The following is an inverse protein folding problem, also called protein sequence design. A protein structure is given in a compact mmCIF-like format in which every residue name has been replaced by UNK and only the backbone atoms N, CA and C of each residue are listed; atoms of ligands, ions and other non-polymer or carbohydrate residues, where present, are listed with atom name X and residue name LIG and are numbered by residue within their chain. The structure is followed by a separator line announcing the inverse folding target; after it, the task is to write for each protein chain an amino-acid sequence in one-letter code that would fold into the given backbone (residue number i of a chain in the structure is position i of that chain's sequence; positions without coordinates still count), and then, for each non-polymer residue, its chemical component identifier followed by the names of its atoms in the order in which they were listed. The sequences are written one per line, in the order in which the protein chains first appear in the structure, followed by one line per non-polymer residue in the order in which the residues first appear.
data_IF_674056723655
#
_entry.id   IF_674056723655
#
_cell.length_a   1.000
_cell.length_b   1.000
_cell.length_c   1.000
_cell.angle_alpha   90.00
_cell.angle_beta   90.00
_cell.angle_gamma   90.00
#
_symmetry.space_group_name_H-M   'P 1'
#
loop_
_entity.id
_entity.type
_entity.pdbx_description
1 polymer ?
#
# COMPACT_ATOMS: atom_id res chain seq x y z
N UNK A 1 27.11 -60.99 -69.96
CA UNK A 1 26.71 -61.33 -68.12
C UNK A 1 27.75 -60.44 -67.39
N UNK A 2 27.35 -59.80 -66.51
CA UNK A 2 27.32 -59.28 -65.27
C UNK A 2 27.69 -57.30 -65.48
N UNK A 3 26.44 -56.42 -64.79
CA UNK A 3 26.67 -55.48 -64.30
C UNK A 3 27.45 -56.20 -62.76
N UNK A 4 27.85 -55.34 -61.89
CA UNK A 4 27.38 -53.75 -61.33
C UNK A 4 28.60 -52.46 -60.50
N UNK A 5 27.82 -51.11 -61.01
CA UNK A 5 28.08 -50.33 -59.57
C UNK A 5 29.19 -49.68 -59.22
N UNK A 6 29.04 -47.87 -59.67
CA UNK A 6 28.97 -47.38 -58.54
C UNK A 6 29.09 -45.96 -58.48
N UNK A 7 27.82 -45.28 -59.06
CA UNK A 7 27.28 -44.18 -57.71
C UNK A 7 28.49 -42.91 -57.99
N UNK A 8 27.97 -41.45 -58.12
CA UNK A 8 27.55 -40.28 -57.54
C UNK A 8 26.71 -39.39 -58.29
N UNK A 9 25.97 -38.84 -57.82
CA UNK A 9 25.03 -37.80 -58.32
C UNK A 9 25.83 -36.45 -57.68
N UNK A 10 25.84 -35.69 -58.62
CA UNK A 10 26.59 -33.80 -58.03
C UNK A 10 25.42 -33.34 -57.77
N UNK A 11 24.71 -32.87 -56.80
CA UNK A 11 23.62 -31.64 -56.81
C UNK A 11 24.05 -30.40 -56.23
N UNK A 12 24.46 -29.24 -57.19
CA UNK A 12 25.01 -27.95 -56.56
C UNK A 12 24.21 -27.26 -55.99
N UNK A 13 23.93 -27.14 -54.77
CA UNK A 13 23.88 -25.68 -54.09
C UNK A 13 22.77 -24.59 -54.54
N UNK A 14 21.35 -24.56 -54.26
CA UNK A 14 20.73 -23.52 -53.82
C UNK A 14 20.90 -22.28 -53.07
N UNK A 15 21.52 -21.14 -53.11
CA UNK A 15 21.72 -20.46 -51.76
C UNK A 15 20.11 -19.48 -51.44
N UNK A 16 19.86 -20.12 -50.57
CA UNK A 16 18.50 -19.27 -50.00
C UNK A 16 19.28 -17.87 -48.99
N UNK A 17 19.08 -17.03 -49.33
CA UNK A 17 19.29 -15.63 -48.83
C UNK A 17 18.23 -15.12 -47.96
N UNK A 18 18.45 -15.88 -46.65
CA UNK A 18 17.03 -15.50 -45.88
C UNK A 18 17.57 -13.90 -45.27
N UNK A 19 16.73 -12.97 -45.74
CA UNK A 19 16.44 -12.02 -44.88
C UNK A 19 15.34 -12.14 -43.83
N UNK A 20 16.03 -12.12 -42.64
CA UNK A 20 15.54 -12.74 -40.99
C UNK A 20 15.14 -10.58 -40.93
N UNK A 21 13.35 -10.54 -41.13
CA UNK A 21 13.06 -9.73 -40.24
C UNK A 21 13.18 -9.31 -39.09
N UNK A 22 13.76 -8.05 -39.04
CA UNK A 22 14.18 -7.54 -37.74
C UNK A 22 12.67 -7.04 -37.13
N UNK A 23 12.23 -7.76 -36.41
CA UNK A 23 11.03 -7.41 -35.12
C UNK A 23 11.52 -6.57 -33.94
N UNK A 24 11.76 -5.25 -34.10
CA UNK A 24 11.73 -4.39 -33.52
C UNK A 24 10.54 -4.99 -32.49
N UNK A 25 10.46 -5.06 -31.15
CA UNK A 25 9.50 -5.12 -30.62
C UNK A 25 9.32 -3.69 -30.20
N UNK A 26 8.42 -3.38 -30.69
CA UNK A 26 8.25 -1.84 -29.57
C UNK A 26 8.01 -2.13 -27.75
N UNK A 27 9.02 -1.69 -26.91
CA UNK A 27 9.00 -1.82 -25.58
C UNK A 27 7.47 -0.55 -25.69
N UNK A 28 6.69 -0.52 -25.17
CA UNK A 28 5.58 0.33 -24.67
C UNK A 28 6.55 0.87 -23.68
N UNK A 29 7.08 2.08 -24.05
CA UNK A 29 7.04 3.07 -22.82
C UNK A 29 6.42 3.38 -22.03
N UNK A 30 6.97 3.01 -21.04
CA UNK A 30 6.48 3.09 -19.51
C UNK A 30 6.59 4.40 -18.70
N UNK A 31 6.25 5.62 -18.73
CA UNK A 31 5.91 6.88 -18.67
C UNK A 31 5.49 7.37 -17.56
N UNK A 32 5.74 7.95 -16.40
CA UNK A 32 4.99 8.21 -15.16
C UNK A 32 4.86 7.41 -14.43
N UNK A 33 3.92 8.26 -13.49
CA UNK A 33 2.91 7.65 -11.99
C UNK A 33 2.32 6.39 -12.59
N UNK A 34 2.19 5.33 -11.98
CA UNK A 34 1.01 4.28 -11.63
C UNK A 34 0.74 4.25 -10.16
N UNK A 35 -0.58 3.62 -9.79
CA UNK A 35 -1.18 3.68 -8.38
C UNK A 35 -1.54 2.18 -8.43
N UNK A 36 -1.50 1.72 -7.14
CA UNK A 36 -1.31 0.24 -6.88
C UNK A 36 -2.11 0.22 -5.26
N UNK A 37 -3.26 -0.50 -5.08
CA UNK A 37 -3.87 -1.01 -3.83
C UNK A 37 -2.84 -1.36 -3.08
N UNK A 38 -2.17 -1.29 -1.88
CA UNK A 38 -1.76 -1.63 -0.85
C UNK A 38 -2.95 -2.27 0.07
N UNK A 39 -2.95 -3.75 -0.02
CA UNK A 39 -4.49 -4.61 0.98
C UNK A 39 -3.69 -4.59 2.54
N UNK A 40 -2.36 -4.36 2.77
CA UNK A 40 -2.11 -4.66 4.25
C UNK A 40 -2.30 -2.71 5.18
N UNK A 41 -1.91 -2.01 3.43
CA UNK A 41 -2.36 -0.60 4.74
C UNK A 41 -3.74 0.32 3.92
N UNK A 42 -4.31 -1.08 3.17
CA UNK A 42 -6.02 -0.05 2.99
C UNK A 42 -5.81 0.89 2.22
N UNK A 43 -4.88 1.12 1.53
CA UNK A 43 -4.46 2.71 0.59
C UNK A 43 -3.76 2.17 -0.75
N UNK A 44 -3.68 3.73 -1.75
CA UNK A 44 -3.36 3.83 -2.91
C UNK A 44 -2.37 4.48 -3.12
N UNK A 45 -0.77 3.20 -3.10
CA UNK A 45 0.05 4.33 -3.34
C UNK A 45 0.75 4.00 -4.82
N UNK A 46 1.75 5.14 -5.13
CA UNK A 46 2.44 5.56 -6.27
C UNK A 46 3.46 4.66 -6.28
N UNK A 47 4.04 4.29 -7.41
CA UNK A 47 5.19 3.72 -7.75
C UNK A 47 5.03 4.14 -9.38
N UNK A 48 6.35 4.93 -9.55
CA UNK A 48 7.19 5.06 -11.12
C UNK A 48 6.58 3.57 -11.99
N UNK A 49 6.05 3.63 -12.73
CA UNK A 49 4.93 2.63 -13.81
C UNK A 49 6.52 1.42 -14.14
N UNK A 50 7.78 1.51 -14.16
CA UNK A 50 8.67 1.17 -14.57
C UNK A 50 8.78 -0.22 -13.42
N UNK A 51 8.57 0.25 -12.05
CA UNK A 51 8.66 -0.59 -10.65
C UNK A 51 7.22 -1.27 -10.31
N UNK A 52 6.12 -1.10 -11.63
CA UNK A 52 4.62 -2.32 -11.15
C UNK A 52 5.36 -3.73 -11.30
N UNK A 53 5.12 -4.48 -10.62
CA UNK A 53 5.06 -6.00 -10.60
C UNK A 53 4.30 -6.52 -12.14
N UNK A 54 4.59 -7.62 -12.51
CA UNK A 54 4.73 -8.12 -13.41
C UNK A 54 3.11 -9.06 -13.35
N UNK A 55 1.73 -8.47 -13.94
CA UNK A 55 0.81 -8.65 -13.71
C UNK A 55 -0.12 -7.78 -12.15
N UNK A 56 0.43 -6.88 -11.93
CA UNK A 56 -0.27 -6.39 -11.06
C UNK A 56 -0.95 -5.23 -10.89
N UNK A 57 -2.13 -5.02 -10.74
CA UNK A 57 -3.26 -4.57 -11.12
C UNK A 57 -2.97 -2.40 -10.66
N UNK A 58 -2.72 -1.81 -11.55
CA UNK A 58 -2.30 -0.74 -11.64
C UNK A 58 -3.15 0.33 -12.20
N UNK A 59 -4.00 1.70 -12.19
CA UNK A 59 -4.04 2.78 -12.46
C UNK A 59 -3.29 3.82 -12.50
N UNK A 60 -3.69 4.48 -13.55
CA UNK A 60 -2.68 5.97 -14.07
C UNK A 60 -3.42 7.37 -13.06
N UNK A 61 -4.48 6.41 -12.65
CA UNK A 61 -5.42 7.53 -11.90
C UNK A 61 -5.65 6.45 -10.19
N UNK A 62 -5.51 7.86 -9.30
CA UNK A 62 -5.59 7.27 -7.75
C UNK A 62 -6.94 7.47 -7.55
N UNK A 63 -7.78 7.53 -7.74
CA UNK A 63 -9.19 8.12 -8.03
C UNK A 63 -9.74 6.25 -8.32
N UNK A 64 -9.61 5.51 -9.61
CA UNK A 64 -9.82 4.76 -9.99
C UNK A 64 -9.00 3.63 -8.99
N UNK A 65 -7.67 3.65 -8.50
CA UNK A 65 -7.69 2.93 -7.34
C UNK A 65 -8.61 2.65 -6.24
N UNK A 66 -8.76 4.16 -5.67
CA UNK A 66 -9.42 4.41 -4.36
C UNK A 66 -10.74 3.49 -4.50
N UNK A 67 -11.68 3.26 -5.47
CA UNK A 67 -12.80 2.13 -5.78
C UNK A 67 -12.45 0.67 -5.50
N UNK A 68 -11.00 0.47 -5.30
CA UNK A 68 -10.84 -1.14 -4.72
C UNK A 68 -10.50 -1.19 -2.89
N UNK A 69 -10.51 0.21 -2.53
CA UNK A 69 -10.24 0.60 -0.93
C UNK A 69 -11.53 -0.10 -0.25
N UNK A 70 -10.87 -0.76 0.97
CA UNK A 70 -12.24 -1.37 1.68
C UNK A 70 -12.90 -0.60 2.40
N UNK A 71 -13.92 -0.96 2.87
CA UNK A 71 -14.72 0.78 3.63
C UNK A 71 -14.69 0.18 4.91
N UNK A 72 -15.08 -1.08 5.32
CA UNK A 72 -14.34 -1.53 6.71
C UNK A 72 -13.53 -2.46 6.97
N UNK A 73 -12.38 -1.76 6.86
CA UNK A 73 -11.28 -1.87 7.20
C UNK A 73 -10.83 -1.47 8.67
N UNK A 74 -10.98 -3.16 9.24
CA UNK A 74 -10.62 -2.59 10.62
C UNK A 74 -8.95 -3.22 10.49
N UNK A 75 -8.46 -1.73 11.18
CA UNK A 75 -6.94 -2.31 11.73
C UNK A 75 -6.22 -0.98 12.05
N UNK A 76 -5.27 -1.20 12.94
CA UNK A 76 -4.55 -0.36 13.77
C UNK A 76 -3.28 -0.03 12.75
N UNK A 77 -3.20 1.13 12.77
CA UNK A 77 -2.11 2.63 11.73
C UNK A 77 -1.05 1.02 11.46
N UNK A 78 -0.85 1.01 10.26
CA UNK A 78 0.47 0.44 9.39
C UNK A 78 0.13 -1.20 8.85
N UNK A 79 -1.52 -1.30 8.85
CA UNK A 79 -1.79 -2.57 8.74
C UNK A 79 -1.53 -3.47 9.82
N UNK A 80 -1.34 -3.19 11.05
CA UNK A 80 -1.61 -3.97 12.32
C UNK A 80 -2.75 -4.27 12.96
N UNK A 81 -2.79 -5.70 12.77
CA UNK A 81 -4.09 -6.29 13.71
C UNK A 81 -4.30 -5.84 14.84
N UNK A 82 -5.19 -5.82 15.20
CA UNK A 82 -5.05 -4.91 16.50
C UNK A 82 -5.28 -6.86 17.55
N UNK A 83 -5.09 -7.08 18.91
CA UNK A 83 -5.01 -7.99 20.08
C UNK A 83 -6.56 -8.14 20.81
N UNK A 84 -7.10 -6.99 20.83
CA UNK A 84 -8.51 -7.04 21.20
C UNK A 84 -9.05 -6.22 21.05
N UNK A 85 -10.45 -5.73 21.36
CA UNK A 85 -11.40 -4.70 20.75
C UNK A 85 -11.84 -4.25 22.44
N UNK A 86 -12.27 -3.25 21.99
CA UNK A 86 -12.89 -2.22 23.51
C UNK A 86 -14.07 -1.77 22.72
N UNK A 87 -14.97 -1.49 23.70
CA UNK A 87 -16.33 -1.25 23.32
C UNK A 87 -16.66 -0.44 24.20
N UNK A 88 -17.45 0.86 24.09
CA UNK A 88 -17.85 1.39 25.16
C UNK A 88 -18.93 0.71 25.39
N UNK A 89 -18.57 0.45 26.42
CA UNK A 89 -19.91 -0.40 27.88
C UNK A 89 -20.68 1.00 27.52
N UNK A 90 -21.81 0.62 27.01
CA UNK A 90 -23.17 1.87 27.34
C UNK A 90 -23.29 1.70 28.91
N UNK A 91 -22.92 2.62 29.27
CA UNK A 91 -22.44 3.06 30.88
C UNK A 91 -24.07 3.95 30.59
N UNK A 92 -25.20 3.62 30.44
CA UNK A 92 -26.31 3.67 31.03
C UNK A 92 -25.53 3.82 32.87
N UNK A 93 -25.83 4.41 32.96
CA UNK A 93 -25.44 4.65 34.73
C UNK A 93 -26.61 3.40 34.92
N UNK A 94 -26.31 1.70 34.74
CA UNK A 94 -26.95 1.13 35.76
C UNK A 94 -26.80 1.03 36.86
N UNK A 95 -27.48 2.24 37.61
CA UNK A 95 -26.79 2.01 39.50
C UNK A 95 -26.86 0.82 39.40
N UNK A 96 -25.56 -0.20 39.21
CA UNK A 96 -25.43 -1.48 40.26
C UNK A 96 -26.08 -1.39 41.19
N UNK A 97 -27.23 -1.28 41.25
CA UNK A 97 -28.06 -1.65 42.84
C UNK A 97 -27.65 -2.87 43.29
N UNK A 98 -26.62 -3.44 44.16
CA UNK A 98 -26.97 -4.85 45.01
C UNK A 98 -28.11 -4.99 45.49
N UNK A 99 -28.04 -6.29 45.24
CA UNK A 99 -29.80 -6.99 45.79
C UNK A 99 -30.13 -6.72 47.20
N UNK A 100 -28.53 -6.11 47.80
CA UNK A 100 -28.93 -5.64 49.14
C UNK A 100 -28.84 -3.98 49.44
N UNK A 101 -28.89 -3.23 48.51
CA UNK A 101 -28.77 -1.80 48.66
C UNK A 101 -27.83 -1.09 49.43
N UNK A 102 -26.61 -1.39 49.23
CA UNK A 102 -25.43 -0.76 50.26
C UNK A 102 -24.69 -0.74 48.90
N UNK A 103 -23.95 0.72 49.02
CA UNK A 103 -23.04 1.55 48.06
C UNK A 103 -22.68 1.63 46.93
N UNK A 104 -22.44 2.56 46.30
CA UNK A 104 -21.59 2.60 44.92
C UNK A 104 -20.80 1.94 45.26
N UNK A 105 -20.02 0.69 44.02
CA UNK A 105 -18.85 0.42 43.66
C UNK A 105 -17.62 1.10 43.38
N UNK A 106 -17.18 1.51 44.29
CA UNK A 106 -16.04 2.15 44.11
C UNK A 106 -14.82 1.92 43.60
N UNK A 107 -14.76 0.61 42.75
CA UNK A 107 -13.78 0.16 41.80
C UNK A 107 -13.68 1.14 40.52
N UNK A 108 -12.49 2.15 40.07
CA UNK A 108 -12.47 2.25 39.09
C UNK A 108 -12.61 1.37 38.01
N UNK A 109 -13.62 1.58 37.10
CA UNK A 109 -14.21 0.77 36.04
C UNK A 109 -12.41 0.14 35.08
N UNK A 110 -12.39 -1.34 34.98
CA UNK A 110 -11.33 -2.25 34.24
C UNK A 110 -10.67 -0.60 32.92
N UNK A 111 -9.64 -0.96 33.16
CA UNK A 111 -9.02 0.27 31.73
C UNK A 111 -9.69 -0.97 30.24
N UNK A 112 -9.85 0.07 29.48
CA UNK A 112 -10.92 -0.74 28.00
C UNK A 112 -9.73 -1.59 26.94
N UNK A 113 -8.24 -1.20 27.55
CA UNK A 113 -7.06 -2.04 26.74
C UNK A 113 -6.24 -2.29 27.72
N UNK A 114 -5.04 -3.76 27.51
CA UNK A 114 -3.96 -3.55 28.19
C UNK A 114 -3.45 -2.36 27.99
N UNK A 115 -2.26 -2.27 29.51
CA UNK A 115 -1.13 -1.39 29.21
C UNK A 115 -0.22 -1.44 28.15
N UNK A 116 0.07 0.12 27.76
CA UNK A 116 0.60 0.39 26.31
C UNK A 116 -0.27 0.37 24.98
N UNK A 117 -1.39 0.04 24.93
CA UNK A 117 -2.37 0.23 24.07
C UNK A 117 -3.44 1.02 24.20
N UNK A 118 -3.72 1.57 23.13
CA UNK A 118 -4.95 2.72 23.51
C UNK A 118 -6.23 2.26 22.65
N UNK A 119 -6.89 2.75 22.87
CA UNK A 119 -8.26 2.52 22.11
C UNK A 119 -8.66 2.75 20.74
N UNK A 120 -8.52 2.76 19.41
CA UNK A 120 -8.50 3.26 18.65
C UNK A 120 -10.36 3.60 18.12
N UNK A 121 -10.85 3.90 18.07
CA UNK A 121 -13.03 4.02 18.11
C UNK A 121 -12.85 3.64 16.44
N UNK A 122 -13.70 3.13 16.46
CA UNK A 122 -14.46 2.82 15.13
C UNK A 122 -15.91 3.23 15.15
N UNK A 123 -16.60 3.15 13.94
CA UNK A 123 -17.78 3.35 14.46
C UNK A 123 -18.85 1.80 15.06
N UNK A 124 -19.55 2.54 15.40
CA UNK A 124 -20.86 1.98 15.85
C UNK A 124 -20.30 1.74 17.72
N UNK A 125 -19.68 2.97 18.10
CA UNK A 125 -19.57 2.49 19.38
C UNK A 125 -18.43 1.30 19.95
N UNK A 126 -17.84 0.63 18.85
CA UNK A 126 -16.71 -0.32 19.03
C UNK A 126 -15.74 0.19 18.61
N UNK A 127 -14.50 -0.33 19.00
CA UNK A 127 -12.78 0.29 18.70
C UNK A 127 -12.38 -1.09 19.09
N UNK A 128 -10.74 -0.73 18.81
CA UNK A 128 -9.92 -1.92 19.01
C UNK A 128 -8.38 -1.43 19.51
N UNK A 129 -7.93 -2.04 20.29
CA UNK A 129 -6.92 -2.09 21.05
C UNK A 129 -5.87 -1.14 20.40
N UNK A 130 -5.06 -0.63 20.32
CA UNK A 130 -3.90 -1.17 19.25
C UNK A 130 -2.22 -0.22 20.34
N UNK A 131 -1.33 -0.84 19.23
CA UNK A 131 0.28 -0.98 20.56
C UNK A 131 0.16 0.72 20.14
N UNK A 132 0.33 1.55 21.37
CA UNK A 132 0.80 2.79 21.43
C UNK A 132 2.13 3.26 20.31
N UNK A 133 3.35 2.83 20.36
CA UNK A 133 3.98 2.67 19.53
C UNK A 133 3.89 2.80 18.05
N UNK A 134 2.88 1.71 17.89
CA UNK A 134 2.65 1.14 16.66
C UNK A 134 1.78 2.73 15.85
N UNK A 135 1.28 3.18 16.67
CA UNK A 135 0.07 4.06 15.78
C UNK A 135 0.67 5.36 16.05
N UNK A 136 2.36 5.69 17.17
CA UNK A 136 2.57 7.40 16.89
C UNK A 136 3.62 6.95 15.69
N UNK A 137 4.33 5.84 14.90
CA UNK A 137 4.98 5.22 14.07
C UNK A 137 4.15 6.27 12.72
N UNK A 138 3.32 5.29 12.79
CA UNK A 138 2.01 5.08 12.13
C UNK A 138 1.29 6.82 11.70
N UNK A 139 1.21 7.19 12.56
CA UNK A 139 0.63 9.08 12.65
C UNK A 139 2.00 9.72 12.11
N UNK A 140 3.07 9.68 12.81
CA UNK A 140 4.32 10.46 12.05
C UNK A 140 4.32 10.18 10.59
N UNK A 141 4.38 8.75 10.55
CA UNK A 141 4.56 8.61 8.96
C UNK A 141 3.15 8.83 8.24
N UNK A 142 2.50 9.39 8.15
CA UNK A 142 1.28 9.93 7.56
C UNK A 142 0.86 11.37 7.84
N UNK A 143 1.83 11.82 8.98
CA UNK A 143 1.69 12.96 8.75
C UNK A 143 2.89 13.40 7.47
N UNK A 144 3.57 12.98 6.99
CA UNK A 144 4.80 12.65 6.09
C UNK A 144 5.53 14.14 6.18
N UNK A 145 5.45 14.66 7.53
CA UNK A 145 6.49 16.07 7.85
C UNK A 145 7.70 16.01 7.17
N UNK A 146 8.17 17.42 6.23
CA UNK A 146 9.28 17.67 5.77
C UNK A 146 9.98 18.35 6.97
N UNK A 147 11.38 18.26 6.92
CA UNK A 147 12.03 19.35 8.00
C UNK A 147 12.07 20.40 6.98
N UNK A 148 12.29 21.42 7.35
CA UNK A 148 12.24 23.12 7.57
C UNK A 148 13.50 23.42 6.73
N UNK A 149 13.71 23.71 5.54
CA UNK A 149 12.23 24.74 4.94
C UNK A 149 11.35 23.61 3.36
N UNK A 150 11.97 22.32 3.60
CA UNK A 150 11.23 21.83 2.71
C UNK A 150 9.68 21.33 2.97
N UNK A 151 8.94 20.98 1.62
CA UNK A 151 7.42 20.73 1.82
C UNK A 151 6.99 19.56 1.29
N UNK A 152 5.94 19.28 2.10
CA UNK A 152 5.92 17.88 1.02
C UNK A 152 4.82 18.14 -0.50
N UNK A 153 5.83 16.70 -1.22
CA UNK A 153 4.86 17.09 -2.54
C UNK A 153 3.57 16.77 -2.40
N UNK A 154 2.85 16.82 -3.06
CA UNK A 154 1.12 16.58 -3.09
C UNK A 154 1.54 15.73 -4.55
N UNK A 155 -0.14 15.07 -4.69
CA UNK A 155 -0.79 14.70 -5.59
C UNK A 155 -1.08 16.03 -6.88
N UNK A 156 -0.49 15.68 -7.94
CA UNK A 156 -1.40 16.82 -9.11
C UNK A 156 -2.40 16.37 -9.63
N UNK A 157 -3.23 15.58 -9.79
CA UNK A 157 -3.78 14.87 -10.29
C UNK A 157 -5.19 15.49 -9.88
N UNK A 158 -6.32 15.49 -10.03
CA UNK A 158 -7.43 16.42 -9.42
C UNK A 158 -8.29 15.71 -8.83
N UNK A 159 -7.36 15.44 -7.31
CA UNK A 159 -7.67 14.34 -5.86
C UNK A 159 -8.38 15.76 -4.63
N UNK A 160 -8.22 16.40 -5.44
CA UNK A 160 -8.05 17.50 -4.16
C UNK A 160 -6.90 18.56 -3.50
N UNK A 161 -7.21 19.35 -3.02
CA UNK A 161 -5.70 19.94 -3.20
C UNK A 161 -5.11 19.62 -1.61
N UNK A 162 -3.78 19.54 -1.82
CA UNK A 162 -2.93 19.01 -0.47
C UNK A 162 -3.14 17.66 -0.19
N UNK A 163 -3.65 16.84 -0.97
CA UNK A 163 -3.81 15.24 -0.79
C UNK A 163 -2.00 14.90 -1.54
N UNK A 164 -1.06 14.02 -0.06
CA UNK A 164 0.44 13.83 -0.24
C UNK A 164 0.29 12.86 -1.31
N UNK A 165 1.44 13.18 -1.83
CA UNK A 165 2.16 12.23 -2.57
C UNK A 165 2.93 10.79 -1.89
N UNK A 166 2.55 9.67 -1.72
CA UNK A 166 2.92 8.76 -0.94
C UNK A 166 3.04 7.11 -1.86
N UNK A 167 4.43 6.75 -1.29
CA UNK A 167 4.64 5.57 -2.07
C UNK A 167 4.99 4.50 -0.91
N UNK A 168 4.77 3.47 -1.20
CA UNK A 168 5.53 2.04 0.03
C UNK A 168 7.04 2.56 0.00
N UNK A 169 7.38 2.23 -0.36
CA UNK A 169 9.05 2.39 -0.55
C UNK A 169 9.48 3.44 -1.38
N UNK A 170 10.93 3.85 -1.12
CA UNK A 170 11.87 4.76 -1.98
C UNK A 170 12.19 3.83 -2.93
N UNK A 171 12.53 2.94 -3.35
CA UNK A 171 12.94 1.89 -4.07
C UNK A 171 11.93 2.26 -5.50
N UNK A 172 10.44 2.59 -5.17
CA UNK A 172 9.12 2.64 -6.04
C UNK A 172 9.44 3.77 -7.00
N UNK A 173 10.62 4.70 -6.74
CA UNK A 173 10.89 5.94 -7.79
C UNK A 173 9.39 6.78 -8.29
N UNK A 174 8.66 6.78 -7.46
CA UNK A 174 7.41 7.84 -7.49
C UNK A 174 7.66 9.27 -7.14
N UNK A 175 8.75 9.80 -6.38
CA UNK A 175 8.93 11.08 -6.44
C UNK A 175 9.48 11.79 -7.27
N UNK A 176 9.10 12.64 -7.44
CA UNK A 176 9.56 13.66 -8.97
C UNK A 176 10.89 14.08 -8.76
N UNK A 177 11.35 14.74 -9.96
CA UNK A 177 12.88 14.96 -9.83
C UNK A 177 12.88 16.27 -8.82
N UNK A 178 14.16 16.36 -8.45
CA UNK A 178 14.72 17.32 -7.52
C UNK A 178 13.75 17.43 -6.58
N UNK A 179 13.31 16.15 -5.83
CA UNK A 179 12.28 15.85 -4.56
C UNK A 179 13.64 15.16 -3.90
N UNK A 180 13.16 15.31 -2.48
CA UNK A 180 14.28 13.79 -1.84
C UNK A 180 12.98 12.89 -1.26
N UNK A 181 13.50 11.64 -1.28
CA UNK A 181 12.45 10.76 -0.69
C UNK A 181 13.08 10.09 0.39
N UNK A 182 11.84 10.51 1.57
CA UNK A 182 12.47 10.06 3.16
C UNK A 182 11.01 8.74 3.14
N UNK A 183 11.94 7.95 3.70
CA UNK A 183 11.62 6.08 3.80
C UNK A 183 11.03 6.27 5.56
N UNK A 184 10.06 5.94 5.60
CA UNK A 184 9.15 5.43 6.99
C UNK A 184 9.66 4.26 7.26
N UNK A 185 9.09 3.58 8.33
CA UNK A 185 8.52 1.80 8.41
C UNK A 185 7.41 1.57 7.16
N UNK A 186 6.46 1.70 7.40
CA UNK A 186 5.62 2.07 6.48
C UNK A 186 5.24 2.54 5.13
N UNK A 187 5.61 3.67 4.75
CA UNK A 187 5.16 4.53 4.03
C UNK A 187 6.66 5.23 3.95
N UNK A 188 6.71 6.08 2.43
CA UNK A 188 7.24 7.10 2.05
C UNK A 188 6.45 8.33 1.34
N UNK A 189 7.34 9.18 1.44
CA UNK A 189 7.01 10.32 0.68
C UNK A 189 8.36 11.35 0.21
N UNK A 190 7.73 12.34 -0.49
CA UNK A 190 9.01 12.74 -1.07
C UNK A 190 8.61 14.66 -0.40
N UNK A 191 9.54 14.97 -0.09
CA UNK A 191 10.03 16.67 0.02
C UNK A 191 11.00 17.34 -0.79
N UNK A 192 10.47 18.59 -0.95
CA UNK A 192 11.01 19.57 -2.12
C UNK A 192 11.19 20.85 -1.38
#
# INVERSE_FOLDING_TARGET
MLSPQSNRTMYSLVVFLLAAPVIAQAKSVCEGLVWTMDDKLNMCLAKHCSKAGKGEYTSTDIRTCERGLLMDYFSCGGGVMHETMCEMQMLMPVPLLDIDGTAPVTEPPPPLCPKGNTCIWGAFGFGFCCEDKNQEVWHDEYAAKCASPMKTVNITQNVGDGVILRGKSCKDLFCPTGSKCVQGTHLAHCCI
#
